data_IF_528608375941
#
_entry.id   IF_528608375941
#
_cell.length_a   1.000
_cell.length_b   1.000
_cell.length_c   1.000
_cell.angle_alpha   90.00
_cell.angle_beta   90.00
_cell.angle_gamma   90.00
#
_symmetry.space_group_name_H-M   'P 1'
#
loop_
_entity.id
_entity.type
_entity.pdbx_description
1 polymer ?
#
# COMPACT_ATOMS: atom_id res chain seq x y z
N UNK A 1 4.94 -7.92 22.15
CA UNK A 1 4.50 -6.05 22.47
C UNK A 1 5.09 -5.93 20.64
N UNK A 2 3.92 -5.48 19.47
CA UNK A 2 4.00 -4.70 18.83
C UNK A 2 3.20 -3.93 18.64
N UNK A 3 3.44 -2.65 19.23
CA UNK A 3 2.44 -1.04 19.54
C UNK A 3 1.60 -1.05 18.03
N UNK A 4 0.31 -0.86 18.19
CA UNK A 4 -0.43 -0.20 16.86
C UNK A 4 0.54 0.89 15.45
N UNK A 5 0.76 -0.11 14.39
CA UNK A 5 1.13 0.52 13.28
C UNK A 5 -0.43 1.00 13.04
N UNK A 6 -0.37 2.13 12.81
CA UNK A 6 -1.37 3.29 12.82
C UNK A 6 -2.21 3.20 11.42
N UNK A 7 -3.50 2.97 11.26
CA UNK A 7 -4.68 2.69 10.21
C UNK A 7 -4.06 2.21 9.17
N UNK A 8 -3.85 3.35 8.28
CA UNK A 8 -3.34 2.71 6.60
C UNK A 8 -2.67 1.99 6.42
N UNK A 9 -1.18 1.98 6.81
CA UNK A 9 0.16 1.34 6.80
C UNK A 9 -0.08 0.01 7.21
N UNK A 10 -0.52 -0.18 8.32
CA UNK A 10 -1.26 -2.39 8.84
C UNK A 10 -2.56 -2.32 7.59
N UNK A 11 -3.35 -1.73 7.32
CA UNK A 11 -4.07 -2.18 6.29
C UNK A 11 -3.43 -2.54 4.95
N UNK A 12 -2.38 -1.39 4.30
CA UNK A 12 -1.80 -1.77 3.16
C UNK A 12 -0.69 -2.93 2.99
N UNK A 13 -0.32 -3.01 4.60
CA UNK A 13 0.68 -4.26 4.56
C UNK A 13 -0.37 -5.41 4.68
N UNK A 14 -1.47 -5.60 4.95
CA UNK A 14 -2.23 -6.78 4.83
C UNK A 14 -2.45 -7.28 3.71
N UNK A 15 -2.89 -5.91 2.97
CA UNK A 15 -3.41 -6.14 1.36
C UNK A 15 -2.19 -6.91 0.47
N UNK A 16 -0.67 -6.36 0.72
CA UNK A 16 0.55 -6.66 0.52
C UNK A 16 0.63 -8.17 0.51
N UNK A 17 0.52 -8.85 2.11
CA UNK A 17 0.47 -10.22 2.07
C UNK A 17 -0.28 -10.65 1.60
N UNK A 18 -1.60 -10.41 1.37
CA UNK A 18 -2.15 -11.66 0.48
C UNK A 18 -2.29 -11.27 -0.90
N UNK A 19 -1.44 -10.38 -1.32
CA UNK A 19 -1.69 -10.27 -3.03
C UNK A 19 0.36 -10.75 -3.38
N UNK A 20 0.72 -10.86 -2.02
CA UNK A 20 2.58 -11.46 -2.43
C UNK A 20 2.25 -12.31 -2.17
N UNK A 21 1.32 -12.74 -0.83
CA UNK A 21 1.90 -14.07 -0.74
C UNK A 21 3.06 -14.48 0.43
N UNK A 22 3.63 -12.95 1.04
CA UNK A 22 4.91 -13.41 1.66
C UNK A 22 4.08 -13.13 3.88
N UNK A 23 5.12 -13.41 4.50
CA UNK A 23 4.46 -13.79 5.52
C UNK A 23 4.95 -12.19 6.57
N UNK A 24 5.48 -11.38 6.07
CA UNK A 24 5.11 -9.83 6.72
C UNK A 24 6.04 -9.01 5.53
N UNK A 25 5.31 -7.96 5.86
CA UNK A 25 5.97 -6.32 4.81
C UNK A 25 6.22 -5.72 6.16
N UNK A 26 7.46 -4.81 5.67
CA UNK A 26 7.87 -3.33 6.63
C UNK A 26 7.54 -2.54 6.05
N UNK A 27 7.99 -0.93 6.41
CA UNK A 27 7.86 0.00 6.17
C UNK A 27 8.24 0.29 4.61
N UNK A 28 9.70 -0.11 4.71
CA UNK A 28 10.63 -0.17 4.02
C UNK A 28 10.92 -1.26 3.12
N UNK A 29 9.96 -2.19 3.20
CA UNK A 29 9.97 -3.17 2.03
C UNK A 29 9.64 -2.66 0.50
N UNK A 30 9.79 -3.03 -0.72
CA UNK A 30 9.23 -2.46 -1.88
C UNK A 30 8.58 -3.57 -2.40
N UNK A 31 7.47 -2.80 -3.22
CA UNK A 31 6.27 -3.83 -3.84
C UNK A 31 6.66 -4.70 -4.92
N UNK A 32 7.80 -3.74 -5.81
CA UNK A 32 7.94 -4.96 -6.70
C UNK A 32 9.32 -5.64 -6.32
N UNK A 33 10.22 -5.36 -5.11
CA UNK A 33 10.92 -6.35 -5.31
C UNK A 33 10.36 -7.64 -3.95
N UNK A 34 9.25 -7.01 -3.70
CA UNK A 34 9.06 -8.20 -2.55
C UNK A 34 7.67 -9.31 -3.95
N UNK A 35 8.11 -9.21 -5.21
CA UNK A 35 7.34 -9.68 -5.62
C UNK A 35 6.29 -9.57 -6.54
N UNK A 36 5.67 -7.92 -6.32
CA UNK A 36 4.69 -7.34 -7.21
C UNK A 36 5.14 -7.35 -8.51
N UNK A 37 4.13 -7.37 -9.58
CA UNK A 37 3.77 -7.25 -10.84
C UNK A 37 2.83 -5.97 -10.95
N UNK A 38 2.75 -5.73 -12.20
CA UNK A 38 1.78 -4.75 -12.87
C UNK A 38 0.16 -5.14 -12.42
N UNK A 39 0.03 -6.83 -12.46
CA UNK A 39 -1.38 -7.22 -12.49
C UNK A 39 -1.77 -7.30 -10.44
N UNK A 40 -0.44 -7.15 -9.94
CA UNK A 40 -0.99 -7.59 -8.35
C UNK A 40 -0.62 -5.77 -8.06
N UNK A 41 -0.26 -4.75 -9.17
CA UNK A 41 -0.17 -3.36 -8.69
C UNK A 41 -1.95 -2.80 -9.32
N UNK A 42 -2.34 -3.58 -10.30
CA UNK A 42 -3.72 -2.79 -10.54
C UNK A 42 -5.24 -3.58 -9.59
N UNK A 43 -4.45 -4.71 -8.77
CA UNK A 43 -5.22 -5.41 -8.15
C UNK A 43 -5.39 -4.74 -6.47
N UNK A 44 -3.67 -4.08 -6.75
CA UNK A 44 -3.41 -3.14 -5.12
C UNK A 44 -4.42 -1.80 -5.21
N UNK A 45 -4.59 -1.22 -6.13
CA UNK A 45 -5.37 -0.16 -6.53
C UNK A 45 -6.55 -0.29 -6.23
N UNK A 46 -7.36 -1.42 -6.73
CA UNK A 46 -8.71 -1.74 -6.61
C UNK A 46 -9.15 -1.46 -5.28
N UNK A 47 -8.21 -2.26 -4.63
CA UNK A 47 -8.43 -3.04 -3.00
C UNK A 47 -8.64 -1.51 -2.25
N UNK A 48 -6.97 -0.69 -2.64
CA UNK A 48 -6.98 0.33 -2.00
C UNK A 48 -8.35 1.56 -2.32
N UNK A 49 -9.12 1.92 -3.48
CA UNK A 49 -9.70 2.21 -3.90
C UNK A 49 -11.33 1.95 -3.22
N UNK A 50 -11.28 0.69 -3.18
CA UNK A 50 -12.37 0.20 -2.53
C UNK A 50 -12.67 0.74 -0.63
N UNK A 51 -11.60 0.53 0.00
CA UNK A 51 -11.04 0.69 1.05
C UNK A 51 -10.76 2.43 1.76
N UNK A 52 -10.02 3.34 0.73
CA UNK A 52 -9.92 4.37 1.50
C UNK A 52 -10.39 5.33 0.24
N UNK A 53 -11.10 4.89 -0.80
CA UNK A 53 -12.23 5.92 -1.70
C UNK A 53 -11.33 5.89 -2.95
N UNK A 54 -12.37 6.83 -3.86
CA UNK A 54 -11.76 6.46 -5.55
C UNK A 54 -10.76 7.66 -5.14
N UNK A 55 -9.33 7.31 -6.00
CA UNK A 55 -7.99 8.19 -5.93
C UNK A 55 -7.55 8.10 -4.75
N UNK A 56 -7.26 7.59 -4.00
CA UNK A 56 -7.08 6.94 -2.74
C UNK A 56 -5.19 7.16 -2.81
N UNK A 57 -4.90 6.41 -3.98
CA UNK A 57 -3.61 6.35 -4.44
C UNK A 57 -3.74 5.98 -5.96
N UNK A 58 -2.44 6.97 -6.50
CA UNK A 58 -2.01 6.70 -7.67
C UNK A 58 -1.56 5.66 -8.02
N UNK A 59 -1.24 5.61 -9.93
CA UNK A 59 -0.42 4.43 -10.12
C UNK A 59 0.99 5.06 -10.04
N UNK A 60 0.62 6.11 -10.30
CA UNK A 60 2.30 7.07 -10.24
C UNK A 60 3.02 7.23 -9.06
N UNK A 61 2.18 6.96 -8.18
CA UNK A 61 3.13 7.23 -7.02
C UNK A 61 3.31 5.86 -6.22
N UNK A 62 2.70 4.95 -6.69
CA UNK A 62 3.37 3.29 -6.71
C UNK A 62 4.30 3.15 -7.41
N UNK A 63 4.40 3.45 -8.68
CA UNK A 63 5.46 3.08 -9.50
C UNK A 63 7.28 4.10 -8.63
N UNK A 64 6.79 5.35 -8.04
CA UNK A 64 7.70 6.47 -8.42
C UNK A 64 8.12 6.15 -6.77
N UNK A 65 7.69 5.86 -5.83
CA UNK A 65 8.75 5.18 -4.56
C UNK A 65 7.45 3.87 -3.98
N UNK A 66 7.92 3.05 -4.32
CA UNK A 66 6.77 1.25 -4.14
C UNK A 66 7.14 1.18 -3.16
N UNK A 67 7.53 1.96 -1.75
CA UNK A 67 8.12 1.19 -0.60
C UNK A 67 6.44 1.34 0.27
N UNK A 68 6.41 0.35 1.31
CA UNK A 68 5.05 0.45 1.79
C UNK A 68 4.89 2.04 2.82
N UNK A 69 5.71 2.56 3.52
CA UNK A 69 5.83 3.75 4.22
C UNK A 69 5.41 4.88 3.45
N UNK A 70 5.82 4.89 2.08
CA UNK A 70 5.62 5.79 1.31
C UNK A 70 4.11 5.97 0.21
N UNK A 71 3.96 4.59 0.01
CA UNK A 71 2.68 4.55 -0.16
C UNK A 71 1.35 4.90 0.40
N UNK A 72 1.79 4.90 1.92
CA UNK A 72 0.96 4.65 3.33
C UNK A 72 1.19 5.92 3.06
N UNK A 73 1.62 7.13 3.51
CA UNK A 73 2.13 8.09 3.78
C UNK A 73 0.98 9.05 2.59
N UNK A 74 0.91 8.39 0.98
CA UNK A 74 0.37 9.14 0.17
C UNK A 74 -0.84 8.75 0.27
N UNK A 75 -1.18 7.98 0.52
CA UNK A 75 -3.01 8.03 0.96
C UNK A 75 -3.26 8.70 2.05
N UNK A 76 -2.68 8.75 3.29
CA UNK A 76 -3.14 9.44 4.01
C UNK A 76 -2.91 10.81 3.61
N UNK A 77 -1.99 11.63 3.03
CA UNK A 77 -2.13 12.57 2.67
C UNK A 77 -3.94 12.88 1.41
N UNK A 78 -3.97 12.01 0.34
CA UNK A 78 -5.28 12.19 -0.17
C UNK A 78 -6.30 12.24 0.12
N UNK A 79 -6.12 11.42 1.53
CA UNK A 79 -7.42 11.09 2.47
C UNK A 79 -7.59 12.68 3.30
N UNK A 80 -6.67 13.68 3.00
CA UNK A 80 -6.51 15.36 3.88
C UNK A 80 -7.20 16.32 2.93
N UNK A 81 -7.48 15.51 1.75
CA UNK A 81 -7.70 16.68 0.57
C UNK A 81 -9.26 16.39 -0.21
N UNK A 82 -9.69 15.37 0.57
CA UNK A 82 -10.81 14.91 0.02
C UNK A 82 -11.72 15.71 0.91
#
# INVERSE_FOLDING_TARGET
MTEAKTGTEAELAAMWRDLLGVPAVGPDDDFFEAGGTSLTAIKLLQRVEKRFGPEALAPDTLYDDPRLGSVAAAIDESARHG
#
